data_IF_593826968387
#
_entry.id   IF_593826968387
#
_cell.length_a   1.000
_cell.length_b   1.000
_cell.length_c   1.000
_cell.angle_alpha   90.00
_cell.angle_beta   90.00
_cell.angle_gamma   90.00
#
_symmetry.space_group_name_H-M   'P 1'
#
loop_
_entity.id
_entity.type
_entity.pdbx_description
1 polymer ?
#
# COMPACT_ATOMS: atom_id res chain seq x y z
N UNK A 1 -26.40 -6.26 -15.56
CA UNK A 1 -25.91 -4.92 -14.73
C UNK A 1 -24.36 -4.63 -14.71
N UNK A 2 -24.07 -3.81 -14.58
CA UNK A 2 -22.70 -3.74 -14.23
C UNK A 2 -22.28 -3.00 -12.89
N UNK A 3 -21.35 -3.49 -12.77
CA UNK A 3 -20.54 -3.58 -11.16
C UNK A 3 -19.72 -1.80 -11.13
N UNK A 4 -20.16 -1.04 -10.09
CA UNK A 4 -19.76 0.34 -10.12
C UNK A 4 -18.11 -0.03 -9.61
N UNK A 5 -17.41 1.15 -9.92
CA UNK A 5 -16.01 1.15 -10.47
C UNK A 5 -15.16 1.31 -9.30
N UNK A 6 -13.85 0.79 -9.22
CA UNK A 6 -13.11 1.74 -7.86
C UNK A 6 -12.09 1.87 -8.10
N UNK A 7 -11.18 2.31 -7.11
CA UNK A 7 -10.11 2.30 -7.07
C UNK A 7 -9.34 1.54 -5.95
N UNK A 8 -8.23 1.09 -5.56
CA UNK A 8 -7.65 0.57 -4.03
C UNK A 8 -6.89 0.97 -4.25
N UNK A 9 -6.57 1.44 -2.70
CA UNK A 9 -5.02 1.69 -1.83
C UNK A 9 -4.81 0.88 -1.17
N UNK A 10 -3.63 0.10 -1.20
CA UNK A 10 -3.01 -0.55 0.24
C UNK A 10 -2.39 -0.71 0.65
N UNK A 11 -2.17 -0.69 1.98
CA UNK A 11 -1.47 0.08 2.92
C UNK A 11 -0.45 -1.20 3.15
N UNK A 12 0.18 -1.49 2.73
CA UNK A 12 1.26 -3.04 3.51
C UNK A 12 2.99 -2.88 4.26
N UNK A 13 2.87 -1.82 4.69
CA UNK A 13 4.13 -1.30 5.63
C UNK A 13 4.33 -2.06 6.93
N UNK A 14 3.37 -2.58 7.23
CA UNK A 14 3.13 -3.20 8.64
C UNK A 14 3.14 -4.64 8.64
N UNK A 15 2.52 -4.83 10.13
CA UNK A 15 1.80 -6.29 10.26
C UNK A 15 0.78 -6.24 9.69
N UNK A 16 -0.50 -4.85 10.07
CA UNK A 16 -1.58 -4.84 9.14
C UNK A 16 -1.80 -4.27 7.68
N UNK A 17 -2.62 -5.24 7.38
CA UNK A 17 -3.35 -4.22 6.34
C UNK A 17 -4.22 -3.81 5.96
N UNK A 18 -3.88 -2.27 5.38
CA UNK A 18 -5.43 -1.17 5.32
C UNK A 18 -5.75 -1.44 3.80
N UNK A 19 -6.75 -1.37 3.45
CA UNK A 19 -7.13 -1.29 2.09
C UNK A 19 -8.48 -0.31 2.04
N UNK A 20 -8.38 0.76 1.23
CA UNK A 20 -9.02 1.70 1.35
C UNK A 20 -10.25 1.57 -0.25
N UNK A 21 -11.32 1.75 -0.61
CA UNK A 21 -11.69 0.91 -1.68
C UNK A 21 -12.40 3.00 -1.97
N UNK A 22 -11.90 3.56 -2.91
CA UNK A 22 -12.01 4.83 -3.59
C UNK A 22 -13.07 4.59 -5.08
N UNK A 23 -14.15 5.80 -4.90
CA UNK A 23 -15.08 5.95 -5.80
C UNK A 23 -14.59 7.26 -6.68
N UNK A 24 -14.44 7.87 -7.72
CA UNK A 24 -13.95 8.78 -7.95
C UNK A 24 -13.28 9.74 -7.21
N UNK A 25 -12.34 9.49 -7.07
CA UNK A 25 -10.76 9.74 -6.43
C UNK A 25 -10.99 9.80 -4.76
N UNK A 26 -12.77 9.67 -4.22
CA UNK A 26 -12.86 9.90 -2.88
C UNK A 26 -13.14 8.59 -1.88
N UNK A 27 -12.75 8.15 -1.08
CA UNK A 27 -12.41 6.91 0.31
C UNK A 27 -14.28 7.00 0.41
N UNK A 28 -14.46 5.73 0.12
CA UNK A 28 -16.08 5.22 0.17
C UNK A 28 -15.85 4.13 1.89
N UNK A 29 -14.93 2.92 1.86
CA UNK A 29 -15.03 1.80 2.93
C UNK A 29 -13.56 1.69 3.09
N UNK A 30 -13.06 1.64 3.94
CA UNK A 30 -12.22 0.85 4.76
C UNK A 30 -12.11 -0.34 5.25
N UNK A 31 -11.09 -0.91 5.28
CA UNK A 31 -10.90 -2.62 5.14
C UNK A 31 -9.44 -3.12 6.23
N UNK A 32 -9.24 -3.46 7.10
CA UNK A 32 -8.27 -4.00 7.64
C UNK A 32 -8.21 -5.11 7.54
N UNK A 33 -6.86 -5.78 7.86
CA UNK A 33 -6.40 -7.49 8.27
C UNK A 33 -4.95 -7.52 9.45
N UNK A 34 -5.43 -8.66 10.12
CA UNK A 34 -4.06 -8.99 10.88
C UNK A 34 -3.78 -10.26 9.98
N UNK A 35 -4.21 -10.39 9.61
CA UNK A 35 -3.43 -12.03 8.89
C UNK A 35 -2.35 -11.51 8.02
N UNK A 36 -1.96 -12.92 7.66
CA UNK A 36 -0.24 -12.43 6.63
C UNK A 36 -0.96 -12.09 5.25
N UNK A 37 -0.21 -11.38 4.61
CA UNK A 37 -0.40 -10.25 3.65
C UNK A 37 -0.89 -11.13 2.71
N UNK A 38 0.29 -12.10 2.47
CA UNK A 38 -0.17 -13.47 1.25
C UNK A 38 -1.90 -14.20 0.98
N UNK A 39 -2.30 -14.02 2.42
CA UNK A 39 -4.00 -14.37 2.49
C UNK A 39 -4.68 -13.03 2.35
N UNK A 40 -4.54 -12.24 3.32
CA UNK A 40 -5.19 -11.38 3.31
C UNK A 40 -5.59 -10.60 1.85
N UNK A 41 -4.54 -10.60 0.79
CA UNK A 41 -4.21 -9.67 -0.33
C UNK A 41 -5.17 -10.43 -1.25
N UNK A 42 -5.12 -11.97 -1.70
CA UNK A 42 -5.86 -13.02 -2.12
C UNK A 42 -7.33 -12.98 -1.96
N UNK A 43 -7.65 -12.68 -0.85
CA UNK A 43 -9.09 -13.19 -0.27
C UNK A 43 -9.90 -11.74 -0.18
N UNK A 44 -9.17 -10.59 0.10
CA UNK A 44 -10.06 -9.09 -0.09
C UNK A 44 -9.77 -8.72 -1.87
N UNK A 45 -8.66 -9.48 -2.65
CA UNK A 45 -9.33 -8.56 -3.99
C UNK A 45 -10.44 -9.88 -5.16
N UNK A 46 -10.39 -10.94 -4.29
CA UNK A 46 -11.49 -12.45 -4.76
C UNK A 46 -12.90 -11.83 -4.11
N UNK A 47 -12.93 -10.86 -3.08
CA UNK A 47 -14.56 -10.43 -2.24
C UNK A 47 -14.39 -9.29 -3.42
N UNK A 48 -14.10 -8.39 -3.50
CA UNK A 48 -14.09 -7.54 -3.87
C UNK A 48 -14.10 -7.12 -5.53
N UNK A 49 -14.01 -7.69 -6.51
CA UNK A 49 -13.64 -8.10 -7.56
C UNK A 49 -15.68 -8.72 -7.60
N UNK A 50 -16.10 -9.11 -6.80
CA UNK A 50 -17.07 -9.48 -6.94
C UNK A 50 -18.31 -8.31 -6.79
N UNK A 51 -17.75 -7.40 -5.81
CA UNK A 51 -18.59 -5.92 -5.87
C UNK A 51 -18.43 -5.20 -6.92
N UNK A 52 -17.40 -4.71 -7.30
CA UNK A 52 -17.03 -3.83 -7.93
C UNK A 52 -15.64 -4.02 -9.41
N UNK A 53 -15.54 -3.21 -10.15
CA UNK A 53 -15.01 -3.32 -11.31
C UNK A 53 -14.13 -2.22 -10.91
N UNK A 54 -12.93 -3.02 -10.75
CA UNK A 54 -11.56 -2.58 -10.18
C UNK A 54 -10.61 -2.27 -11.17
N UNK A 55 -10.84 -0.63 -11.48
CA UNK A 55 -10.03 0.24 -12.22
C UNK A 55 -8.50 0.43 -12.21
N UNK A 56 -7.95 0.04 -10.90
CA UNK A 56 -6.96 0.88 -10.46
C UNK A 56 -6.55 0.17 -9.03
N UNK A 57 -5.39 0.25 -9.07
CA UNK A 57 -4.53 -0.86 -7.72
C UNK A 57 -3.52 0.74 -7.35
N UNK A 58 -3.24 0.72 -6.29
CA UNK A 58 -2.18 1.80 -5.81
C UNK A 58 -1.88 0.83 -4.49
N UNK A 59 -0.52 1.01 -4.75
CA UNK A 59 -0.04 0.42 -3.29
C UNK A 59 1.53 0.99 -2.48
N UNK A 60 1.36 0.86 -1.54
CA UNK A 60 2.86 1.31 -0.58
C UNK A 60 3.97 0.82 -0.93
N UNK A 61 4.52 1.49 -1.67
CA UNK A 61 5.83 0.72 -1.89
C UNK A 61 7.34 1.00 -1.26
N UNK A 62 6.82 1.35 -0.22
CA UNK A 62 8.08 1.47 1.17
C UNK A 62 8.18 2.89 1.56
N UNK A 63 8.75 3.06 2.78
CA UNK A 63 9.90 1.94 3.53
C UNK A 63 8.70 0.75 4.57
N UNK A 64 9.50 -0.87 4.01
CA UNK A 64 8.74 -1.54 4.78
C UNK A 64 9.63 -2.89 5.09
N UNK A 65 8.99 -4.05 5.49
CA UNK A 65 9.22 -5.59 5.41
C UNK A 65 9.82 -5.71 3.91
N UNK A 66 11.29 -6.33 3.87
CA UNK A 66 11.33 -6.79 2.85
C UNK A 66 10.30 -8.14 2.27
N UNK A 67 9.51 -8.79 2.94
CA UNK A 67 8.59 -9.74 2.58
C UNK A 67 7.62 -9.55 2.61
N UNK A 68 6.84 -7.90 3.44
CA UNK A 68 5.76 -7.66 3.06
C UNK A 68 6.21 -6.88 1.71
N UNK A 69 6.78 -6.28 1.39
CA UNK A 69 6.61 -5.30 0.09
C UNK A 69 6.78 -6.08 -1.00
N UNK A 70 7.93 -7.03 -1.18
CA UNK A 70 7.59 -8.38 -2.22
C UNK A 70 6.28 -9.12 -2.28
N UNK A 71 6.05 -9.47 -1.26
CA UNK A 71 4.42 -10.07 -1.30
C UNK A 71 3.29 -9.44 -1.91
N UNK A 72 2.61 -8.20 -1.17
CA UNK A 72 2.38 -7.16 -2.17
C UNK A 72 2.61 -6.70 -2.90
N UNK A 73 3.39 -6.36 -3.68
CA UNK A 73 4.30 -6.11 -4.91
C UNK A 73 3.96 -7.16 -5.97
N UNK A 74 4.02 -8.59 -5.66
CA UNK A 74 3.89 -9.76 -6.66
C UNK A 74 2.17 -10.20 -6.71
N UNK A 75 1.15 -10.24 -5.75
CA UNK A 75 -0.02 -10.18 -5.49
C UNK A 75 -0.72 -9.41 -6.48
N UNK A 76 -0.11 -7.87 -6.37
CA UNK A 76 -1.49 -7.14 -7.07
C UNK A 76 -0.73 -6.73 -8.58
N UNK A 77 0.74 -6.78 -8.53
CA UNK A 77 0.79 -6.90 -10.21
C UNK A 77 0.43 -7.83 -11.07
N UNK A 78 0.48 -9.10 -10.23
CA UNK A 78 -0.40 -10.37 -11.18
C UNK A 78 -1.94 -10.04 -11.50
N UNK A 79 -2.52 -9.65 -10.27
CA UNK A 79 -4.02 -9.25 -10.52
C UNK A 79 -4.19 -7.92 -11.34
N UNK A 80 -3.27 -6.98 -11.14
CA UNK A 80 -3.38 -6.05 -12.62
C UNK A 80 -3.27 -6.34 -13.67
N UNK A 81 -2.65 -7.24 -14.06
CA UNK A 81 -2.04 -7.79 -15.24
C UNK A 81 -3.36 -8.17 -15.81
N UNK A 82 -3.45 -9.43 -14.99
CA UNK A 82 -4.63 -10.55 -15.41
C UNK A 82 -6.20 -9.71 -15.52
N UNK A 83 -6.54 -8.65 -14.73
CA UNK A 83 -7.91 -8.25 -14.90
C UNK A 83 -7.80 -6.60 -15.34
N UNK A 84 -7.00 -6.32 -16.15
CA UNK A 84 -6.73 -4.94 -17.05
C UNK A 84 -6.58 -3.78 -16.24
N UNK A 85 -6.56 -3.68 -14.69
CA UNK A 85 -5.94 -2.99 -13.72
C UNK A 85 -4.62 -1.80 -14.15
N UNK A 86 -4.59 -0.53 -13.60
CA UNK A 86 -3.71 0.40 -13.49
C UNK A 86 -2.94 -0.10 -12.28
N UNK A 87 -1.91 0.20 -12.35
CA UNK A 87 -1.23 -0.60 -11.21
C UNK A 87 -0.08 0.88 -10.90
N UNK A 88 -0.60 1.45 -9.56
CA UNK A 88 0.79 2.70 -9.34
C UNK A 88 1.37 2.13 -7.95
N UNK A 89 2.10 2.99 -7.49
CA UNK A 89 2.99 2.90 -6.12
C UNK A 89 2.57 4.49 -5.63
N UNK A 90 2.89 4.48 -4.20
CA UNK A 90 3.25 5.81 -3.54
C UNK A 90 3.89 5.44 -2.44
N UNK A 91 4.79 6.47 -1.85
CA UNK A 91 5.29 6.49 -0.82
C UNK A 91 4.55 6.41 0.48
N UNK A 92 5.13 5.28 1.49
CA UNK A 92 4.25 5.28 2.86
C UNK A 92 5.02 6.97 3.48
N UNK A 93 5.77 7.64 3.61
CA UNK A 93 5.49 8.68 3.81
C UNK A 93 4.75 9.44 3.42
N UNK A 94 4.21 9.55 1.97
CA UNK A 94 3.02 10.38 2.08
C UNK A 94 1.84 9.95 2.18
N UNK A 95 1.76 9.09 3.17
CA UNK A 95 0.59 8.56 3.77
C UNK A 95 0.66 8.92 5.40
N UNK A 96 1.90 9.74 5.85
CA UNK A 96 2.06 9.84 7.64
C UNK A 96 2.66 11.10 7.80
N UNK A 97 2.57 12.15 6.72
CA UNK A 97 3.24 13.39 6.63
C UNK A 97 4.42 13.38 7.01
N UNK A 98 5.34 12.55 5.97
CA UNK A 98 6.39 12.32 6.05
C UNK A 98 7.10 11.82 7.75
N UNK A 99 6.31 11.98 8.49
CA UNK A 99 6.98 11.54 9.98
C UNK A 99 7.63 9.75 9.26
N UNK A 100 8.20 9.51 10.61
CA UNK A 100 9.26 7.84 10.31
C UNK A 100 7.67 6.77 10.23
N UNK A 101 9.03 5.57 9.84
CA UNK A 101 7.73 4.47 9.68
C UNK A 101 8.27 3.92 10.31
N UNK A 102 7.81 2.84 11.54
CA UNK A 102 8.59 1.69 11.97
C UNK A 102 9.00 0.77 11.06
N UNK A 103 10.05 0.26 11.77
CA UNK A 103 11.25 -0.66 10.87
C UNK A 103 10.89 -1.81 11.71
N UNK A 104 12.01 -1.92 12.90
CA UNK A 104 11.88 -2.97 13.81
C UNK A 104 12.21 -2.54 15.25
N UNK A 105 12.58 -3.42 16.14
CA UNK A 105 12.68 -3.16 17.33
C UNK A 105 13.41 -1.89 17.74
N UNK A 106 12.78 -0.73 18.42
CA UNK A 106 13.44 0.58 18.51
C UNK A 106 13.63 1.66 17.36
N UNK A 107 13.90 1.29 16.17
CA UNK A 107 14.60 1.50 15.28
C UNK A 107 13.06 2.06 13.92
N UNK A 108 13.61 3.00 13.19
CA UNK A 108 12.01 3.70 11.94
C UNK A 108 13.01 4.10 11.10
N UNK A 109 12.59 3.98 10.13
CA UNK A 109 13.02 4.92 8.56
C UNK A 109 12.48 6.02 8.61
N UNK A 110 13.55 7.39 8.51
CA UNK A 110 13.18 8.12 8.67
C UNK A 110 13.68 8.64 7.19
N UNK A 111 12.81 10.16 6.78
CA UNK A 111 12.89 10.55 5.76
C UNK A 111 14.16 11.89 5.31
N UNK A 112 15.10 11.98 5.06
CA UNK A 112 15.82 13.32 5.03
C UNK A 112 16.77 13.08 3.60
N UNK A 113 15.83 14.55 2.96
CA UNK A 113 16.30 15.21 1.69
C UNK A 113 16.43 13.83 0.89
N UNK A 114 15.09 13.32 1.11
CA UNK A 114 15.13 12.21 -0.26
C UNK A 114 15.78 11.18 0.18
N UNK A 115 16.34 11.03 0.73
CA UNK A 115 17.77 9.91 1.39
C UNK A 115 17.26 9.10 2.57
N UNK A 116 16.36 8.00 2.94
CA UNK A 116 16.30 6.92 4.22
C UNK A 116 17.16 6.37 4.85
N UNK A 117 16.91 7.23 5.99
CA UNK A 117 18.13 6.15 7.09
C UNK A 117 17.29 5.36 8.21
N UNK A 118 17.74 4.87 9.25
CA UNK A 118 17.34 4.05 10.34
C UNK A 118 17.98 5.01 11.22
N UNK A 119 16.47 5.00 12.16
CA UNK A 119 16.95 6.31 13.35
C UNK A 119 16.02 5.58 14.84
N UNK A 120 16.67 5.68 16.03
CA UNK A 120 16.06 5.25 17.04
C UNK A 120 15.08 6.26 17.46
N UNK A 121 14.06 6.55 16.84
CA UNK A 121 12.70 7.01 17.00
C UNK A 121 11.58 6.54 16.53
N UNK A 122 10.30 7.02 17.23
CA UNK A 122 9.23 6.20 17.27
C UNK A 122 8.41 6.61 15.64
N UNK A 123 8.03 5.17 15.15
CA UNK A 123 7.30 5.56 14.04
C UNK A 123 5.72 6.11 14.01
N UNK A 124 5.53 6.68 12.91
CA UNK A 124 4.10 6.75 12.88
C UNK A 124 3.38 6.47 11.50
N UNK A 125 1.97 5.51 12.24
CA UNK A 125 1.34 4.59 10.95
C UNK A 125 0.86 5.78 10.47
N UNK A 126 0.95 4.95 8.68
CA UNK A 126 0.66 5.55 7.80
C UNK A 126 -1.17 4.97 7.46
N UNK A 127 -2.06 6.09 7.26
CA UNK A 127 -3.31 6.17 7.05
C UNK A 127 -4.10 6.83 5.82
N UNK A 128 -4.75 5.70 5.54
CA UNK A 128 -6.11 6.17 4.38
C UNK A 128 -6.07 7.46 4.20
N UNK A 129 -6.05 8.58 2.94
CA UNK A 129 -5.99 9.73 2.80
C UNK A 129 -7.60 9.97 2.44
N UNK A 130 -8.76 10.17 2.68
CA UNK A 130 -9.68 10.73 2.21
C UNK A 130 -10.32 10.95 0.84
N UNK A 131 -8.81 11.44 0.17
CA UNK A 131 -9.29 11.63 -1.57
C UNK A 131 -7.73 10.93 -2.31
N UNK A 132 -7.69 10.91 -3.56
CA UNK A 132 -6.41 10.40 -4.11
C UNK A 132 -5.79 11.56 -5.07
N UNK A 133 -6.44 12.87 -4.79
CA UNK A 133 -6.65 13.52 -5.89
C UNK A 133 -5.01 14.05 -5.46
N UNK A 134 -4.44 14.34 -4.36
CA UNK A 134 -3.50 14.98 -3.82
C UNK A 134 -2.00 14.03 -4.18
N UNK A 135 -2.24 12.64 -3.98
CA UNK A 135 -1.22 11.59 -4.03
C UNK A 135 -0.36 11.37 -5.12
N UNK A 136 0.79 12.12 -4.83
CA UNK A 136 2.12 11.35 -6.14
C UNK A 136 2.11 9.93 -6.22
N UNK A 137 1.19 9.51 -7.67
CA UNK A 137 1.48 8.20 -7.62
C UNK A 137 2.02 7.79 -8.94
N UNK A 138 3.19 6.82 -8.38
CA UNK A 138 4.27 6.47 -9.55
C UNK A 138 3.71 5.46 -10.58
N UNK A 139 3.75 5.47 -11.40
CA UNK A 139 4.20 4.49 -12.43
C UNK A 139 5.02 3.40 -12.54
N UNK A 140 6.24 3.91 -11.65
CA UNK A 140 7.48 3.03 -11.07
C UNK A 140 6.76 2.34 -9.86
N UNK A 141 6.31 0.91 -9.60
CA UNK A 141 6.01 0.27 -9.16
C UNK A 141 6.73 -0.77 -8.41
N UNK A 142 8.18 -0.86 -9.05
CA UNK A 142 8.77 -1.45 -7.92
C UNK A 142 9.11 -1.22 -6.50
N UNK A 143 9.08 -2.27 -5.79
CA UNK A 143 9.25 -2.18 -3.75
C UNK A 143 10.95 -1.37 -4.11
N UNK A 144 10.67 -0.34 -3.01
CA UNK A 144 11.95 0.48 -2.60
C UNK A 144 12.27 -0.44 -1.04
N UNK A 145 13.20 -1.23 -1.28
CA UNK A 145 13.79 -1.99 -0.62
C UNK A 145 15.14 -1.26 0.30
N UNK A 146 14.62 -1.09 1.58
CA UNK A 146 15.64 -0.10 2.30
C UNK A 146 16.60 -1.22 3.21
N UNK A 147 15.48 -2.43 3.69
CA UNK A 147 16.31 -2.92 4.71
C UNK A 147 16.34 -4.77 3.60
N UNK A 148 17.82 -5.12 3.74
CA UNK A 148 18.27 -6.05 3.10
C UNK A 148 17.48 -7.09 3.23
N UNK A 149 16.87 -8.30 2.49
CA UNK A 149 16.88 -9.80 3.22
C UNK A 149 17.61 -10.45 3.70
N UNK A 150 17.16 -11.08 4.97
CA UNK A 150 17.78 -11.90 5.66
C UNK A 150 17.99 -12.96 5.86
#
# INVERSE_FOLDING_TARGET
MSLPSCELLFITLGSHLLVGIYQNGELKQSLSSDKPSSEAITELLAELKKQYKITKIIYTNGPGSFMGLKVAFLALSVFAGVYGCEFGAVSGFSLNGNAPIAAKKGFSFVLNDDKISLEPVLGVSASLPKSLKNLSISTDVLPNYVLEAV
#
